data_IF_308516025582
#
_entry.id   IF_308516025582
#
_cell.length_a   1.000
_cell.length_b   1.000
_cell.length_c   1.000
_cell.angle_alpha   90.00
_cell.angle_beta   90.00
_cell.angle_gamma   90.00
#
_symmetry.space_group_name_H-M   'P 1'
#
loop_
_entity.id
_entity.type
_entity.pdbx_description
1 polymer ?
#
# COMPACT_ATOMS: atom_id res chain seq x y z
N UNK A 1 -7.63 10.84 3.74
CA UNK A 1 -6.49 9.82 2.77
C UNK A 1 -7.06 9.17 1.67
N UNK A 2 -8.20 7.83 2.39
CA UNK A 2 -9.03 7.11 1.80
C UNK A 2 -9.43 7.62 0.00
N UNK A 3 -10.13 9.10 0.51
CA UNK A 3 -10.79 9.14 -0.99
C UNK A 3 -9.56 9.81 -1.64
N UNK A 4 -8.39 10.14 -1.64
CA UNK A 4 -7.24 10.03 -2.46
C UNK A 4 -7.02 8.95 -3.01
N UNK A 5 -6.39 7.69 -2.54
CA UNK A 5 -6.41 6.75 -2.98
C UNK A 5 -7.23 5.98 -4.04
N UNK A 6 -8.35 6.38 -3.97
CA UNK A 6 -9.43 6.18 -4.80
C UNK A 6 -9.78 7.25 -5.96
N UNK A 7 -9.34 8.19 -5.82
CA UNK A 7 -9.23 9.54 -6.88
C UNK A 7 -8.63 9.16 -7.99
N UNK A 8 -7.23 8.95 -7.61
CA UNK A 8 -5.70 8.26 -8.12
C UNK A 8 -6.16 6.81 -8.76
N UNK A 9 -6.72 6.01 -8.37
CA UNK A 9 -7.25 5.23 -8.98
C UNK A 9 -7.99 5.03 -10.12
N UNK A 10 -9.34 6.07 -10.05
CA UNK A 10 -10.42 6.21 -10.74
C UNK A 10 -9.60 7.26 -12.10
N UNK A 11 -8.57 8.00 -11.56
CA UNK A 11 -8.28 8.40 -12.65
C UNK A 11 -7.25 7.52 -13.39
N UNK A 12 -6.16 7.02 -12.69
CA UNK A 12 -5.13 6.02 -13.69
C UNK A 12 -6.14 5.21 -14.85
N UNK A 13 -7.30 4.25 -14.25
CA UNK A 13 -8.37 3.23 -14.97
C UNK A 13 -8.51 4.26 -16.04
N UNK A 14 -8.97 5.80 -16.07
CA UNK A 14 -9.93 6.38 -17.20
C UNK A 14 -8.56 6.92 -18.47
N UNK A 15 -7.64 6.97 -17.53
CA UNK A 15 -6.34 7.01 -18.79
C UNK A 15 -5.56 6.26 -19.27
N UNK A 16 -6.34 4.82 -19.27
CA UNK A 16 -6.07 3.65 -19.82
C UNK A 16 -4.18 2.96 -18.57
N UNK A 17 -3.45 4.05 -18.15
CA UNK A 17 -2.38 3.52 -17.27
C UNK A 17 -2.50 2.29 -16.68
N UNK A 18 -3.74 1.77 -16.15
CA UNK A 18 -3.59 0.53 -15.41
C UNK A 18 -5.47 0.11 -15.84
N UNK A 19 -5.50 -1.12 -15.81
CA UNK A 19 -6.59 -2.18 -15.81
C UNK A 19 -7.07 -2.81 -14.96
N UNK A 20 -8.02 -3.73 -14.74
CA UNK A 20 -8.69 -3.76 -13.74
C UNK A 20 -8.37 -4.91 -13.23
N UNK A 21 -7.05 -5.94 -13.90
CA UNK A 21 -6.32 -6.72 -13.30
C UNK A 21 -4.72 -6.01 -12.31
N UNK A 22 -4.49 -4.93 -12.71
CA UNK A 22 -3.16 -4.42 -12.00
C UNK A 22 -3.86 -4.36 -10.70
N UNK A 23 -2.22 -5.27 -10.19
CA UNK A 23 -2.17 -4.84 -8.60
C UNK A 23 -1.59 -3.57 -8.17
N UNK A 24 -2.17 -2.77 -7.22
CA UNK A 24 -1.82 -1.31 -6.56
C UNK A 24 -1.60 -1.68 -5.47
N UNK A 25 -0.69 -1.17 -4.86
CA UNK A 25 0.30 -0.69 -3.85
C UNK A 25 0.19 0.39 -2.99
N UNK A 26 -0.13 0.72 -2.16
CA UNK A 26 -0.12 2.09 -1.43
C UNK A 26 1.28 1.91 -0.66
N UNK A 27 2.08 2.93 -1.00
CA UNK A 27 3.62 3.52 0.31
C UNK A 27 3.04 4.30 1.27
N UNK A 28 3.20 4.51 2.56
CA UNK A 28 3.14 5.33 3.25
C UNK A 28 3.62 5.13 4.59
N UNK A 29 3.82 6.64 5.42
CA UNK A 29 4.41 5.77 6.98
C UNK A 29 3.67 6.66 7.81
N UNK A 30 1.96 6.82 7.51
CA UNK A 30 1.30 7.53 8.54
C UNK A 30 0.10 6.03 8.78
N UNK A 31 -0.40 5.72 9.85
CA UNK A 31 -1.32 4.84 10.22
C UNK A 31 -2.70 4.95 8.76
N UNK A 32 -2.94 6.04 8.72
CA UNK A 32 -4.45 6.48 7.56
C UNK A 32 -3.97 6.57 6.11
N UNK A 33 -2.65 5.77 6.40
CA UNK A 33 -2.12 5.54 4.68
C UNK A 33 -2.79 3.49 4.32
N UNK A 34 -2.52 3.27 5.72
CA UNK A 34 -3.10 1.46 5.84
C UNK A 34 -4.46 1.71 6.11
N UNK A 35 -4.78 2.28 6.68
CA UNK A 35 -6.50 2.38 6.25
C UNK A 35 -7.06 2.87 5.08
N UNK A 36 -6.35 3.62 4.40
CA UNK A 36 -6.69 4.22 3.28
C UNK A 36 -6.46 2.66 1.85
N UNK A 37 -5.69 1.77 2.33
CA UNK A 37 -5.22 0.81 1.39
C UNK A 37 -6.32 0.17 1.63
N UNK A 38 -6.65 -0.34 2.78
CA UNK A 38 -7.73 -1.30 3.53
C UNK A 38 -9.38 -1.05 2.70
N UNK A 39 -9.38 0.66 2.62
CA UNK A 39 -10.52 0.88 2.36
C UNK A 39 -11.02 1.04 0.59
N UNK A 40 -9.53 1.12 0.34
CA UNK A 40 -9.56 0.83 -1.78
C UNK A 40 -9.62 -1.03 -1.99
N UNK A 41 -8.97 -1.72 -1.22
CA UNK A 41 -8.87 -2.99 -1.32
C UNK A 41 -7.74 -2.91 -1.82
N UNK A 42 -6.49 -2.70 -1.85
CA UNK A 42 -5.24 -2.56 -2.44
C UNK A 42 -3.92 -2.71 -1.23
N UNK A 43 -2.87 -3.31 -2.02
CA UNK A 43 -2.32 -3.82 -0.52
C UNK A 43 -1.48 -2.21 -0.20
N UNK A 44 -1.46 -2.61 1.08
CA UNK A 44 -0.47 -1.67 2.07
C UNK A 44 1.32 -2.12 2.51
N UNK A 45 1.87 -0.68 2.11
CA UNK A 45 3.26 -0.93 2.31
C UNK A 45 3.35 -0.19 3.36
N UNK A 46 3.99 -0.10 4.53
CA UNK A 46 4.40 0.93 5.84
C UNK A 46 5.57 1.11 6.03
N UNK A 47 5.75 2.48 6.04
CA UNK A 47 7.60 2.23 5.80
C UNK A 47 7.72 3.37 7.59
N UNK A 48 8.84 2.66 8.42
CA UNK A 48 9.09 3.20 9.42
C UNK A 48 10.48 4.09 9.88
N UNK A 49 10.82 4.83 8.71
CA UNK A 49 11.60 5.84 8.33
C UNK A 49 11.06 7.22 8.34
N UNK A 50 9.63 7.12 8.26
CA UNK A 50 8.67 7.98 7.72
C UNK A 50 8.54 9.21 9.55
N UNK A 51 7.31 9.94 9.56
CA UNK A 51 6.78 10.23 10.77
C UNK A 51 6.31 9.74 11.93
N UNK A 52 5.58 7.95 11.68
CA UNK A 52 5.47 7.23 12.75
C UNK A 52 6.16 6.07 12.97
N UNK A 53 6.65 5.62 14.19
CA UNK A 53 7.72 4.37 14.30
C UNK A 53 6.55 3.23 14.11
N UNK A 54 7.47 2.46 13.76
CA UNK A 54 6.95 0.88 13.15
C UNK A 54 5.87 0.42 14.93
N UNK A 55 6.46 0.66 15.77
CA UNK A 55 5.80 -0.05 17.05
C UNK A 55 4.25 0.78 16.29
N UNK A 56 3.93 2.05 16.13
CA UNK A 56 2.56 2.53 16.12
C UNK A 56 1.97 2.22 14.74
N UNK A 57 2.83 1.85 13.83
CA UNK A 57 2.62 1.26 12.50
C UNK A 57 1.72 -0.04 12.49
N UNK A 58 2.55 -0.78 13.26
CA UNK A 58 1.88 -2.34 13.65
C UNK A 58 0.63 -2.74 13.98
N UNK A 59 0.35 -1.98 14.50
CA UNK A 59 -0.96 -2.31 15.31
C UNK A 59 -2.74 -1.87 14.17
N UNK A 60 -2.47 -1.49 13.17
CA UNK A 60 -2.94 -1.16 12.22
C UNK A 60 -2.63 -2.15 11.04
N UNK A 61 -1.81 -3.36 10.68
CA UNK A 61 -1.52 -4.33 10.59
C UNK A 61 -1.46 -4.14 8.83
N UNK A 62 -0.03 -3.52 8.35
CA UNK A 62 0.02 -3.42 7.19
C UNK A 62 0.14 -4.92 6.31
N UNK A 63 0.10 -4.98 5.10
CA UNK A 63 0.21 -6.27 4.82
C UNK A 63 2.12 -6.12 4.33
N UNK A 64 2.84 -5.01 4.36
CA UNK A 64 4.11 -5.14 4.41
C UNK A 64 4.44 -4.11 5.29
N UNK A 65 4.93 -4.67 6.44
CA UNK A 65 5.75 -3.30 6.84
C UNK A 65 7.38 -3.58 7.18
N UNK A 66 8.26 -2.37 6.27
CA UNK A 66 9.80 -2.23 6.42
C UNK A 66 10.50 -0.93 7.19
N UNK A 67 10.87 -1.25 7.67
CA UNK A 67 12.06 -0.40 8.65
C UNK A 67 12.50 1.09 7.22
N UNK A 68 12.41 0.78 6.43
CA UNK A 68 13.09 1.91 5.09
C UNK A 68 12.58 1.31 4.00
N UNK A 69 12.50 2.61 2.67
CA UNK A 69 12.51 2.19 1.96
C UNK A 69 13.29 1.78 0.60
N UNK A 70 14.47 1.78 1.44
CA UNK A 70 15.94 0.86 0.75
C UNK A 70 15.78 -0.81 0.83
N UNK A 71 15.18 -1.01 1.80
CA UNK A 71 14.29 -2.72 1.98
C UNK A 71 13.54 -2.89 1.27
N UNK A 72 12.72 -1.48 0.46
CA UNK A 72 11.58 -2.46 -0.36
C UNK A 72 12.25 -3.22 -1.73
N UNK A 73 11.79 -4.71 -2.09
CA UNK A 73 11.46 -5.18 -3.10
C UNK A 73 11.02 -5.12 -4.40
N UNK A 74 10.96 -5.51 -5.23
CA UNK A 74 9.52 -5.69 -6.19
C UNK A 74 9.19 -6.90 -6.21
N UNK A 75 9.66 -7.88 -6.00
CA UNK A 75 9.46 -9.19 -5.73
C UNK A 75 8.54 -9.27 -3.81
N UNK A 76 8.16 -8.35 -3.29
CA UNK A 76 7.68 -8.38 -2.18
C UNK A 76 6.34 -7.40 -2.21
N UNK A 77 6.53 -6.54 -3.43
CA UNK A 77 4.53 -6.03 -4.26
C UNK A 77 4.16 -6.94 -5.46
N UNK A 78 4.74 -8.65 -5.63
CA UNK A 78 4.67 -9.48 -6.45
C UNK A 78 2.28 -9.81 -5.36
N UNK A 79 1.85 -10.19 -6.22
CA UNK A 79 0.93 -11.07 -5.30
C UNK A 79 0.89 -12.23 -5.16
N UNK A 80 0.91 -12.41 -4.36
CA UNK A 80 0.86 -13.77 -3.51
C UNK A 80 0.13 -15.18 -4.16
N UNK A 81 0.22 -15.56 -5.39
CA UNK A 81 -0.12 -16.79 -5.61
C UNK A 81 -0.80 -17.47 -4.66
N UNK A 82 -1.72 -17.45 -4.44
CA UNK A 82 -2.52 -18.45 -3.47
C UNK A 82 -2.18 -19.90 -3.60
N UNK A 83 -1.47 -20.90 -2.95
CA UNK A 83 -1.63 -22.46 -2.48
C UNK A 83 -0.39 -22.16 -1.24
N UNK A 84 -1.45 -21.95 -0.42
CA UNK A 84 -1.55 -23.25 0.96
C UNK A 84 -2.78 -23.16 1.48
#
# INVERSE_FOLDING_TARGET
RAGLAALAIARARREGWIDARTHITLVGDHPNDILAARANGIQSVAVATGVVPAAELRPYRPDILIDDLRSLRVSMLAPRNGRQ
#
